data_IF_310120683023
#
_entry.id   IF_310120683023
#
_cell.length_a   1.000
_cell.length_b   1.000
_cell.length_c   1.000
_cell.angle_alpha   90.00
_cell.angle_beta   90.00
_cell.angle_gamma   90.00
#
_symmetry.space_group_name_H-M   'P 1'
#
loop_
_entity.id
_entity.type
_entity.pdbx_description
1 polymer ?
#
# COMPACT_ATOMS: atom_id res chain seq x y z
N UNK A 1 0.70 -19.71 -8.99
CA UNK A 1 -0.52 -19.43 -9.73
C UNK A 1 -0.82 -20.26 -11.39
N UNK A 2 -2.44 -20.40 -11.31
CA UNK A 2 -2.85 -21.33 -12.27
C UNK A 2 -3.45 -20.71 -12.78
N UNK A 3 -3.23 -20.67 -14.19
CA UNK A 3 -4.73 -20.53 -15.03
C UNK A 3 -5.69 -21.24 -15.71
N UNK A 4 -6.56 -20.58 -15.29
CA UNK A 4 -8.28 -21.39 -15.94
C UNK A 4 -8.81 -20.57 -16.52
N UNK A 5 -9.24 -21.25 -17.87
CA UNK A 5 -10.53 -20.83 -18.66
C UNK A 5 -11.72 -20.21 -18.52
N UNK A 6 -12.40 -18.70 -18.59
CA UNK A 6 -13.35 -18.48 -18.61
C UNK A 6 -14.79 -19.82 -18.77
N UNK A 7 -14.56 -20.35 -19.41
CA UNK A 7 -15.98 -22.02 -19.76
C UNK A 7 -15.90 -22.56 -18.51
N UNK A 8 -14.65 -23.01 -18.27
CA UNK A 8 -14.21 -23.79 -16.79
C UNK A 8 -14.71 -23.51 -15.58
N UNK A 9 -14.45 -21.97 -15.31
CA UNK A 9 -14.72 -21.09 -14.12
C UNK A 9 -16.56 -21.22 -14.42
N UNK A 10 -17.33 -20.80 -15.46
CA UNK A 10 -18.68 -21.04 -15.81
C UNK A 10 -19.88 -21.80 -15.34
N UNK A 11 -18.86 -23.24 -15.24
CA UNK A 11 -19.22 -24.71 -14.95
C UNK A 11 -18.96 -25.10 -13.51
N UNK A 12 -17.47 -24.34 -12.88
CA UNK A 12 -17.05 -25.02 -11.75
C UNK A 12 -17.09 -24.24 -10.92
N UNK A 13 -17.74 -23.05 -10.82
CA UNK A 13 -17.26 -21.86 -10.17
C UNK A 13 -16.88 -22.41 -8.68
N UNK A 14 -17.65 -23.22 -7.99
CA UNK A 14 -17.66 -23.71 -6.71
C UNK A 14 -16.29 -24.20 -5.92
N UNK A 15 -16.08 -25.50 -7.20
CA UNK A 15 -14.74 -26.55 -7.29
C UNK A 15 -13.29 -25.09 -6.96
N UNK A 16 -13.85 -24.09 -8.03
CA UNK A 16 -11.91 -23.18 -8.70
C UNK A 16 -12.54 -22.21 -6.93
N UNK A 17 -13.31 -22.34 -6.25
CA UNK A 17 -13.31 -20.78 -5.31
C UNK A 17 -13.07 -21.87 -3.91
N UNK A 18 -12.90 -23.10 -4.24
CA UNK A 18 -12.53 -23.95 -2.79
C UNK A 18 -10.96 -24.03 -3.03
N UNK A 19 -10.75 -24.36 -4.25
CA UNK A 19 -9.23 -24.40 -4.46
C UNK A 19 -8.60 -23.39 -4.53
N UNK A 20 -8.79 -22.33 -4.69
CA UNK A 20 -8.58 -20.44 -4.17
C UNK A 20 -8.44 -20.66 -2.71
N UNK A 21 -9.45 -21.19 -2.02
CA UNK A 21 -9.29 -21.12 -0.47
C UNK A 21 -7.85 -22.15 -0.01
N UNK A 22 -7.96 -22.75 -0.44
CA UNK A 22 -6.95 -23.79 0.05
C UNK A 22 -5.35 -23.56 -0.29
N UNK A 23 -5.32 -23.30 -1.73
CA UNK A 23 -3.87 -22.53 -2.27
C UNK A 23 -3.19 -21.36 -1.90
N UNK A 24 -4.55 -20.87 -1.51
CA UNK A 24 -4.14 -19.00 -1.28
C UNK A 24 -3.69 -18.17 -2.39
N UNK A 25 -3.86 -19.30 -3.11
CA UNK A 25 -2.80 -18.76 -4.74
C UNK A 25 -3.67 -17.38 -5.81
N UNK A 26 -3.27 -16.74 -6.16
CA UNK A 26 -3.78 -15.97 -7.35
C UNK A 26 -4.10 -17.48 -8.78
N UNK A 27 -5.73 -17.23 -9.08
CA UNK A 27 -6.24 -17.73 -10.23
C UNK A 27 -6.06 -17.14 -11.29
N UNK A 28 -5.45 -17.18 -12.72
CA UNK A 28 -5.59 -15.92 -13.79
C UNK A 28 -6.66 -16.58 -14.96
N UNK A 29 -7.03 -16.03 -14.87
CA UNK A 29 -8.72 -16.37 -15.92
C UNK A 29 -8.35 -16.11 -17.17
N UNK A 30 -8.01 -16.41 -18.52
CA UNK A 30 -8.16 -16.41 -19.04
C UNK A 30 -9.75 -16.98 -20.40
N UNK A 31 -9.70 -15.96 -21.17
CA UNK A 31 -11.12 -15.93 -22.25
C UNK A 31 -10.34 -15.97 -23.87
N UNK A 32 -10.49 -17.11 -24.42
CA UNK A 32 -9.52 -17.49 -25.73
C UNK A 32 -8.11 -17.53 -25.71
N UNK A 33 -7.29 -16.91 -26.06
CA UNK A 33 -5.61 -16.47 -25.95
C UNK A 33 -4.91 -15.31 -25.08
N UNK A 34 -5.96 -14.95 -24.48
CA UNK A 34 -5.78 -13.82 -23.49
C UNK A 34 -6.06 -13.89 -21.83
N UNK A 35 -5.10 -13.16 -21.11
CA UNK A 35 -5.81 -13.04 -19.54
C UNK A 35 -6.32 -11.81 -19.09
N UNK A 36 -7.86 -12.32 -19.06
CA UNK A 36 -8.54 -11.17 -19.04
C UNK A 36 -9.06 -10.64 -17.52
N UNK A 37 -9.24 -11.69 -16.49
CA UNK A 37 -8.94 -11.55 -14.93
C UNK A 37 -8.18 -12.08 -14.09
N UNK A 38 -8.13 -11.76 -13.46
CA UNK A 38 -7.54 -12.42 -11.98
C UNK A 38 -8.44 -12.77 -10.57
N UNK A 39 -8.67 -13.69 -10.22
CA UNK A 39 -9.20 -14.19 -8.80
C UNK A 39 -8.47 -14.40 -7.97
N UNK A 40 -8.53 -13.58 -6.60
CA UNK A 40 -7.95 -13.51 -5.37
C UNK A 40 -8.82 -13.90 -4.50
N UNK A 41 -8.40 -13.66 -3.33
CA UNK A 41 -9.17 -13.79 -1.88
C UNK A 41 -9.15 -12.41 -1.34
N UNK A 42 -10.68 -12.10 -0.95
CA UNK A 42 -10.68 -11.06 -0.05
C UNK A 42 -8.78 -10.50 0.83
N UNK A 43 -8.64 -11.19 1.59
CA UNK A 43 -7.58 -11.41 2.63
C UNK A 43 -5.82 -10.67 1.14
N UNK A 44 -6.10 -11.38 0.76
CA UNK A 44 -4.77 -10.77 -0.65
C UNK A 44 -5.21 -9.74 -1.17
N UNK A 45 -6.86 -9.22 -1.49
CA UNK A 45 -7.02 -7.81 -1.95
C UNK A 45 -6.50 -6.85 -0.98
N UNK A 46 -7.27 -7.13 0.04
CA UNK A 46 -6.55 -6.10 1.33
C UNK A 46 -5.25 -5.82 1.54
N UNK A 47 -4.45 -7.02 1.79
CA UNK A 47 -3.28 -7.03 2.05
C UNK A 47 -2.14 -6.49 0.71
N UNK A 48 -2.31 -6.91 -0.30
CA UNK A 48 -2.00 -5.90 -1.91
C UNK A 48 -2.28 -4.61 -2.46
N UNK A 49 -3.75 -4.80 -2.17
CA UNK A 49 -4.03 -3.09 -2.53
C UNK A 49 -4.26 -1.89 -1.81
N UNK A 50 -5.21 -2.61 -0.64
CA UNK A 50 -5.49 -1.49 0.18
C UNK A 50 -4.61 -1.19 1.21
N UNK A 51 -3.77 -1.82 1.59
CA UNK A 51 -2.57 -1.66 2.77
C UNK A 51 -1.30 -1.09 1.70
N UNK A 52 -0.86 -1.64 0.78
CA UNK A 52 0.13 -0.92 -0.21
C UNK A 52 -0.62 0.59 -0.64
N UNK A 53 -1.99 0.60 -1.28
CA UNK A 53 -2.06 2.01 -1.24
C UNK A 53 -1.60 3.15 0.09
N UNK A 54 -2.06 2.71 0.98
CA UNK A 54 -2.18 3.26 2.50
C UNK A 54 -1.04 3.73 3.06
N UNK A 55 0.21 2.65 2.95
CA UNK A 55 1.47 2.81 2.66
C UNK A 55 1.83 3.81 1.97
N UNK A 56 1.55 3.83 0.75
CA UNK A 56 2.20 4.65 -0.07
C UNK A 56 1.91 6.45 -0.01
N UNK A 57 0.57 6.11 0.57
CA UNK A 57 0.11 7.54 0.34
C UNK A 57 0.80 8.28 2.22
N UNK A 58 0.55 7.26 3.02
CA UNK A 58 1.83 7.69 4.53
C UNK A 58 2.96 8.12 3.42
N UNK A 59 3.53 7.63 3.07
CA UNK A 59 5.21 7.60 2.57
C UNK A 59 4.70 8.79 1.88
N UNK A 60 4.04 9.10 0.98
CA UNK A 60 4.07 10.71 0.37
C UNK A 60 4.05 11.48 1.28
N UNK A 61 2.83 11.45 2.47
CA UNK A 61 1.97 12.65 3.01
C UNK A 61 3.20 12.84 4.19
N UNK A 62 4.59 11.88 4.28
CA UNK A 62 5.93 12.09 5.46
C UNK A 62 6.76 12.73 4.34
N UNK A 63 7.09 12.97 2.80
CA UNK A 63 7.99 13.25 2.08
C UNK A 63 7.20 14.76 1.97
N UNK A 64 6.21 14.63 1.96
CA UNK A 64 5.30 16.40 1.70
C UNK A 64 5.68 16.85 3.64
N UNK A 65 5.55 16.40 4.46
CA UNK A 65 5.68 16.68 5.76
C UNK A 65 7.47 16.99 6.26
N UNK A 66 8.09 16.40 5.33
CA UNK A 66 9.59 16.30 5.31
C UNK A 66 9.84 17.63 4.65
N UNK A 67 9.07 17.56 3.37
CA UNK A 67 9.52 19.03 2.22
C UNK A 67 9.11 20.27 3.12
N UNK A 68 8.02 20.13 3.53
CA UNK A 68 7.86 21.33 4.62
C UNK A 68 8.55 21.69 5.90
N UNK A 69 9.05 21.10 6.17
CA UNK A 69 9.68 21.32 7.32
C UNK A 69 10.88 22.56 6.67
N UNK A 70 10.77 23.78 7.03
CA UNK A 70 11.61 25.04 6.67
C UNK A 70 13.04 24.10 7.11
N UNK A 71 14.04 24.59 6.77
CA UNK A 71 15.77 24.87 7.32
C UNK A 71 15.29 25.15 8.61
N UNK A 72 15.77 24.71 9.68
CA UNK A 72 15.73 25.68 11.04
C UNK A 72 16.16 27.00 10.46
N UNK A 73 15.42 27.88 10.96
CA UNK A 73 15.83 29.40 10.60
C UNK A 73 16.53 29.78 11.42
N UNK A 74 18.04 29.47 11.57
CA UNK A 74 19.23 29.29 12.21
C UNK A 74 19.67 28.06 13.28
N UNK A 75 21.12 28.56 12.98
CA UNK A 75 21.67 27.34 14.43
C UNK A 75 21.77 27.81 15.78
N UNK A 76 20.86 28.78 15.95
CA UNK A 76 20.56 29.02 17.59
C UNK A 76 19.72 27.77 17.83
N UNK A 77 20.61 27.25 19.16
CA UNK A 77 20.29 26.96 20.18
C UNK A 77 19.08 27.06 21.00
N UNK A 78 17.70 26.28 21.41
CA UNK A 78 16.85 26.19 21.80
C UNK A 78 16.80 26.79 22.98
N UNK A 79 18.03 26.90 23.74
CA UNK A 79 18.41 27.46 24.92
C UNK A 79 18.90 29.07 24.84
N UNK A 80 19.38 29.12 23.46
CA UNK A 80 19.83 30.58 23.35
C UNK A 80 18.74 31.66 23.24
N UNK A 81 17.88 31.12 22.57
CA UNK A 81 16.58 31.96 22.32
C UNK A 81 15.88 32.10 23.46
N UNK A 82 15.66 30.97 24.37
CA UNK A 82 15.06 31.08 25.45
C UNK A 82 16.03 32.10 26.78
N UNK A 83 17.20 32.22 26.32
CA UNK A 83 17.68 33.22 27.32
C UNK A 83 17.76 34.60 26.30
N UNK A 84 17.35 34.95 25.44
CA UNK A 84 17.51 36.15 24.89
C UNK A 84 15.81 36.18 24.95
N UNK A 85 14.85 35.61 25.35
CA UNK A 85 13.63 35.80 25.59
C UNK A 85 12.90 36.42 27.15
N UNK A 86 13.78 35.85 27.77
CA UNK A 86 14.17 36.06 29.45
C UNK A 86 14.97 37.09 29.73
N UNK A 87 15.87 37.75 28.72
CA UNK A 87 16.68 39.13 29.10
C UNK A 87 18.12 38.78 29.52
N UNK A 88 18.30 37.65 29.22
CA UNK A 88 19.78 37.41 29.65
C UNK A 88 20.66 37.87 28.80
N UNK A 89 21.99 38.63 29.02
CA UNK A 89 22.75 39.24 28.13
C UNK A 89 23.92 37.98 27.49
N UNK A 90 23.86 37.74 25.76
CA UNK A 90 24.80 36.82 25.64
C UNK A 90 26.20 36.15 26.85
#
# INVERSE_FOLDING_TARGET
MKTVNALKIRNNLGEILDLLEKTKEPILVSKGREIRAVLITPEQFQDRFVDYQARERKQQLLATIKGFRARSVGEKKSIDVLRELRGYPE
#
